data_IF_025815138982
#
_entry.id   IF_025815138982
#
_cell.length_a   1.000
_cell.length_b   1.000
_cell.length_c   1.000
_cell.angle_alpha   90.00
_cell.angle_beta   90.00
_cell.angle_gamma   90.00
#
_symmetry.space_group_name_H-M   'P 1'
#
loop_
_entity.id
_entity.type
_entity.pdbx_description
1 polymer ?
#
# COMPACT_ATOMS: atom_id res chain seq x y z
N UNK A 1 49.66 30.96 -63.67
CA UNK A 1 49.31 29.43 -63.74
C UNK A 1 48.82 29.13 -62.37
N UNK A 2 47.66 29.39 -62.58
CA UNK A 2 46.43 28.78 -61.46
C UNK A 2 46.53 28.29 -60.08
N UNK A 3 46.24 28.85 -59.06
CA UNK A 3 46.32 27.64 -57.79
C UNK A 3 45.16 28.30 -57.46
N UNK A 4 43.82 27.70 -57.34
CA UNK A 4 42.94 27.72 -56.40
C UNK A 4 42.98 27.28 -55.20
N UNK A 5 42.95 27.91 -54.20
CA UNK A 5 42.57 27.75 -53.08
C UNK A 5 41.36 27.32 -52.48
N UNK A 6 40.92 26.07 -52.24
CA UNK A 6 39.62 25.86 -51.43
C UNK A 6 39.74 26.30 -50.44
N UNK A 7 38.67 27.02 -49.90
CA UNK A 7 38.34 27.36 -48.24
C UNK A 7 37.10 26.24 -47.34
N UNK A 8 37.58 25.50 -46.96
CA UNK A 8 36.92 24.31 -45.91
C UNK A 8 36.46 25.14 -44.77
N UNK A 9 35.28 25.32 -45.34
CA UNK A 9 34.53 25.85 -43.52
C UNK A 9 34.22 24.87 -42.44
N UNK A 10 34.93 24.87 -41.19
CA UNK A 10 34.98 24.10 -40.22
C UNK A 10 33.59 24.14 -39.67
N UNK A 11 32.64 24.37 -39.64
CA UNK A 11 31.43 24.49 -38.79
C UNK A 11 31.41 23.19 -37.39
N UNK A 12 31.59 24.02 -36.65
CA UNK A 12 31.99 23.31 -35.12
C UNK A 12 30.28 22.84 -34.74
N UNK A 13 29.87 22.01 -34.52
CA UNK A 13 28.85 21.30 -34.00
C UNK A 13 28.80 21.82 -32.22
N UNK A 14 28.00 22.41 -31.68
CA UNK A 14 28.14 22.12 -30.27
C UNK A 14 26.90 21.16 -29.51
N UNK A 15 27.18 20.22 -29.42
CA UNK A 15 26.50 19.37 -28.96
C UNK A 15 25.87 20.00 -27.21
N UNK A 16 25.14 20.31 -27.40
CA UNK A 16 24.21 20.86 -26.12
C UNK A 16 24.02 19.59 -25.34
N UNK A 17 24.43 19.63 -24.26
CA UNK A 17 24.23 18.46 -23.15
C UNK A 17 23.44 18.99 -22.54
N UNK A 18 21.71 18.60 -22.64
CA UNK A 18 21.09 18.99 -22.06
C UNK A 18 20.38 17.79 -20.78
N UNK A 19 21.17 18.11 -19.96
CA UNK A 19 20.74 17.28 -18.32
C UNK A 19 19.47 16.85 -18.34
N UNK A 20 18.65 15.59 -18.31
CA UNK A 20 17.41 15.54 -17.90
C UNK A 20 17.35 15.44 -16.37
N UNK A 21 17.24 16.14 -15.90
CA UNK A 21 16.50 16.08 -14.52
C UNK A 21 15.75 14.68 -14.37
N UNK A 22 16.09 13.80 -13.61
CA UNK A 22 15.40 12.97 -13.68
C UNK A 22 14.44 12.75 -12.19
N UNK A 23 13.11 13.67 -12.40
CA UNK A 23 12.60 13.87 -11.34
C UNK A 23 12.08 12.39 -11.23
N UNK A 24 11.88 11.69 -9.76
CA UNK A 24 12.12 10.08 -9.50
C UNK A 24 10.53 10.13 -9.66
N UNK A 25 9.49 10.27 -10.65
CA UNK A 25 8.36 9.73 -10.62
C UNK A 25 8.15 8.12 -10.25
N UNK A 26 7.21 8.25 -9.14
CA UNK A 26 7.29 7.01 -8.57
C UNK A 26 6.92 5.89 -9.83
N UNK A 27 7.79 5.00 -9.83
CA UNK A 27 6.80 4.24 -11.09
C UNK A 27 5.51 3.59 -11.04
N UNK A 28 4.70 3.39 -12.48
CA UNK A 28 3.32 2.84 -12.37
C UNK A 28 3.24 1.70 -11.50
N UNK A 29 2.26 1.33 -10.48
CA UNK A 29 2.54 0.09 -10.19
C UNK A 29 1.66 -0.72 -11.41
N UNK A 30 2.41 -2.37 -11.19
CA UNK A 30 1.89 -3.00 -11.71
C UNK A 30 0.38 -3.25 -12.08
N UNK A 31 0.12 -3.76 -13.36
CA UNK A 31 -1.04 -4.58 -13.43
C UNK A 31 -1.67 -5.61 -12.78
N UNK A 32 -2.55 -5.46 -11.86
CA UNK A 32 -3.04 -6.87 -12.04
C UNK A 32 -3.32 -8.24 -12.47
N UNK A 33 -3.00 -9.49 -11.91
CA UNK A 33 -3.08 -10.06 -12.58
C UNK A 33 -4.31 -11.15 -12.77
N UNK A 34 -5.29 -10.68 -11.90
CA UNK A 34 -6.24 -11.25 -11.16
C UNK A 34 -6.95 -10.25 -10.57
N UNK A 35 -8.50 -10.44 -10.40
CA UNK A 35 -9.42 -9.41 -10.31
C UNK A 35 -9.03 -9.04 -8.85
N UNK A 36 -8.75 -7.53 -8.89
CA UNK A 36 -8.64 -6.58 -7.42
C UNK A 36 -9.71 -7.15 -6.33
N UNK A 37 -8.79 -7.00 -5.19
CA UNK A 37 -9.47 -7.13 -4.18
C UNK A 37 -9.52 -5.92 -3.10
N UNK A 38 -8.49 -5.07 -3.42
CA UNK A 38 -8.00 -4.28 -2.33
C UNK A 38 -8.16 -2.92 -3.82
N UNK A 39 -8.88 -1.69 -3.19
CA UNK A 39 -8.92 -0.28 -3.66
C UNK A 39 -8.20 0.92 -3.03
N UNK A 40 -7.16 1.02 -3.27
CA UNK A 40 -6.12 2.44 -2.31
C UNK A 40 -6.74 3.56 -3.75
N UNK A 41 -6.88 4.96 -2.46
CA UNK A 41 -6.74 6.29 -2.93
C UNK A 41 -6.32 6.94 -2.42
N UNK A 42 -6.36 8.59 -2.66
CA UNK A 42 -5.71 9.42 -1.61
C UNK A 42 -4.66 10.63 -2.18
N UNK A 43 -4.15 10.37 -1.11
CA UNK A 43 -2.73 10.71 -1.30
C UNK A 43 -1.83 9.84 -1.43
N UNK A 44 -1.68 9.20 -2.16
CA UNK A 44 -0.81 8.55 -2.95
C UNK A 44 0.09 8.31 -3.73
N UNK A 45 1.10 8.32 -4.35
CA UNK A 45 1.98 8.42 -5.79
C UNK A 45 2.49 7.70 -6.19
N UNK A 46 1.67 6.15 -6.16
CA UNK A 46 1.63 4.75 -7.10
C UNK A 46 0.36 4.06 -7.13
N UNK A 47 -0.54 4.16 -8.82
CA UNK A 47 -1.30 4.33 -9.04
C UNK A 47 -1.76 3.20 -10.54
N UNK A 48 -2.34 2.23 -10.66
CA UNK A 48 -2.22 1.55 -12.02
C UNK A 48 -3.94 1.79 -12.63
N UNK A 49 -4.63 2.61 -11.97
CA UNK A 49 -6.07 3.25 -12.93
C UNK A 49 -6.36 4.27 -12.26
N UNK A 50 -5.85 5.56 -12.86
CA UNK A 50 -6.56 6.90 -13.04
C UNK A 50 -5.54 7.10 -11.25
N UNK A 51 -6.35 7.44 -10.59
CA UNK A 51 -5.75 8.04 -9.45
C UNK A 51 -5.42 6.85 -8.71
N UNK A 52 -6.00 5.97 -8.81
CA UNK A 52 -6.70 4.51 -7.97
C UNK A 52 -5.25 3.39 -7.97
N UNK A 53 -4.90 3.01 -6.87
CA UNK A 53 -4.28 1.55 -6.48
C UNK A 53 -5.14 0.22 -6.86
N UNK A 54 -5.40 -0.39 -7.50
CA UNK A 54 -6.40 -1.78 -7.28
C UNK A 54 -4.95 -2.94 -7.60
N UNK A 55 -5.35 -3.08 -6.70
CA UNK A 55 -4.73 -4.19 -5.79
C UNK A 55 -5.11 -5.81 -5.88
N UNK A 56 -5.07 -6.48 -6.10
CA UNK A 56 -4.57 -7.98 -6.26
C UNK A 56 -4.11 -9.05 -5.32
N UNK A 57 -4.60 -10.21 -5.49
CA UNK A 57 -3.64 -11.10 -3.96
C UNK A 57 -2.34 -11.12 -4.18
N UNK A 58 -1.99 -11.53 -6.05
CA UNK A 58 -0.21 -11.67 -5.80
C UNK A 58 0.33 -10.57 -5.56
N UNK A 59 -0.16 -8.94 -5.95
CA UNK A 59 0.46 -8.17 -5.59
C UNK A 59 0.43 -7.58 -4.21
N UNK A 60 -0.55 -8.07 -3.65
CA UNK A 60 0.05 -7.48 -2.02
C UNK A 60 0.56 -8.90 -1.10
N UNK A 61 1.03 -10.13 -1.57
CA UNK A 61 1.57 -11.21 -1.08
C UNK A 61 2.71 -10.74 -1.53
N UNK A 62 3.00 -10.01 -2.61
CA UNK A 62 4.62 -10.07 -3.42
C UNK A 62 5.02 -8.49 -2.77
N UNK A 63 4.30 -7.92 -1.42
CA UNK A 63 4.63 -6.60 -1.15
C UNK A 63 5.21 -7.46 0.70
N UNK A 64 5.26 -8.19 0.64
CA UNK A 64 5.51 -9.13 2.23
C UNK A 64 4.61 -9.56 2.96
N UNK A 65 4.54 -10.87 3.38
CA UNK A 65 3.36 -11.32 4.43
C UNK A 65 4.23 -11.27 5.80
N UNK A 66 3.65 -10.97 6.60
CA UNK A 66 3.61 -11.09 7.96
C UNK A 66 3.17 -11.67 8.69
N UNK A 67 2.83 -12.32 9.97
CA UNK A 67 1.93 -12.69 11.04
C UNK A 67 1.94 -12.26 12.07
N UNK A 68 0.98 -12.51 12.73
CA UNK A 68 0.63 -11.88 14.01
C UNK A 68 0.12 -12.69 14.75
N UNK A 69 0.08 -13.52 15.98
CA UNK A 69 -0.50 -14.42 16.71
C UNK A 69 -1.05 -13.40 17.78
N UNK A 70 -2.35 -13.15 18.11
CA UNK A 70 -3.07 -12.34 19.09
C UNK A 70 -4.93 -12.47 19.68
N UNK A 71 -4.63 -12.39 20.96
CA UNK A 71 -6.63 -12.71 21.10
C UNK A 71 -7.05 -11.42 21.06
N UNK A 72 -7.94 -11.35 20.26
CA UNK A 72 -8.87 -10.96 20.12
C UNK A 72 -10.72 -10.94 20.53
N UNK A 73 -11.43 -9.70 21.00
CA UNK A 73 -12.29 -9.92 21.31
C UNK A 73 -13.62 -10.42 20.37
N UNK A 74 -13.35 -10.97 19.11
CA UNK A 74 -14.44 -11.68 18.39
C UNK A 74 -13.88 -13.23 18.11
N UNK A 75 -12.58 -13.40 18.95
CA UNK A 75 -12.13 -15.18 18.78
C UNK A 75 -11.84 -15.32 20.20
N UNK A 76 -12.63 -17.04 20.78
CA UNK A 76 -12.77 -17.06 22.08
C UNK A 76 -10.85 -17.80 22.06
N UNK A 77 -10.49 -17.72 21.21
CA UNK A 77 -9.07 -18.36 21.67
C UNK A 77 -7.48 -17.03 20.75
N UNK A 78 -6.27 -17.24 20.61
CA UNK A 78 -5.34 -16.25 20.46
C UNK A 78 -5.76 -16.96 18.62
N UNK A 79 -5.64 -15.99 17.59
CA UNK A 79 -5.57 -16.69 16.54
C UNK A 79 -4.50 -15.73 15.61
N UNK A 80 -4.31 -16.99 15.22
CA UNK A 80 -2.53 -16.56 14.18
C UNK A 80 -3.34 -15.56 12.56
N UNK A 81 -3.21 -14.38 12.59
CA UNK A 81 -3.38 -13.87 10.95
C UNK A 81 -2.12 -13.38 10.21
N UNK A 82 -2.15 -13.87 9.06
CA UNK A 82 -1.22 -13.36 7.72
C UNK A 82 -1.98 -12.18 7.16
N UNK A 83 -0.80 -11.25 6.45
CA UNK A 83 -1.29 -10.20 5.62
C UNK A 83 -0.17 -9.38 5.50
N UNK A 84 -0.24 -8.39 5.24
CA UNK A 84 0.34 -7.38 4.34
C UNK A 84 0.84 -6.32 6.24
N UNK A 85 1.95 -5.96 6.03
CA UNK A 85 2.16 -4.49 7.32
C UNK A 85 1.21 -3.60 6.69
N UNK A 86 0.54 -3.03 7.34
CA UNK A 86 -0.30 -1.48 7.24
C UNK A 86 1.03 -0.68 6.58
N UNK A 87 2.35 -0.21 7.29
CA UNK A 87 3.46 0.53 7.25
C UNK A 87 4.06 0.39 5.57
N UNK A 88 4.29 -1.09 5.35
CA UNK A 88 5.03 -1.52 4.36
C UNK A 88 3.78 -1.32 3.14
N UNK A 89 2.45 -1.63 3.16
CA UNK A 89 1.28 -1.05 2.11
C UNK A 89 1.67 0.80 1.58
N UNK A 90 1.68 1.02 2.86
CA UNK A 90 1.96 2.81 2.82
C UNK A 90 3.11 3.19 1.87
N UNK A 91 3.98 2.50 2.63
CA UNK A 91 5.22 2.83 1.92
C UNK A 91 5.39 2.31 0.09
N UNK A 92 4.76 0.97 -0.39
CA UNK A 92 5.31 0.81 -1.43
C UNK A 92 3.63 1.61 -2.43
N UNK A 93 2.68 2.08 -1.53
CA UNK A 93 1.77 3.35 -2.29
C UNK A 93 2.50 4.54 -2.46
N UNK A 94 3.62 5.09 -1.96
CA UNK A 94 4.20 6.31 -1.89
C UNK A 94 3.27 7.27 -1.08
N UNK A 95 2.80 6.72 0.24
CA UNK A 95 1.59 7.29 1.12
C UNK A 95 2.02 8.59 1.76
N UNK A 96 1.15 9.89 1.39
CA UNK A 96 1.71 10.88 2.36
C UNK A 96 1.14 11.53 2.77
N UNK A 97 0.26 10.97 3.17
CA UNK A 97 -0.63 11.26 4.26
C UNK A 97 -1.01 11.32 5.84
N UNK A 98 -1.80 11.56 6.39
CA UNK A 98 -1.80 11.26 8.02
C UNK A 98 -2.64 10.56 8.74
N UNK A 99 -3.23 9.92 7.90
CA UNK A 99 -4.44 9.38 8.16
C UNK A 99 -5.26 7.97 7.30
N UNK A 100 -5.15 6.92 7.11
CA UNK A 100 -6.21 6.04 6.17
C UNK A 100 -8.08 5.80 6.87
N UNK A 101 -8.34 6.42 5.77
CA UNK A 101 -9.96 5.87 5.74
C UNK A 101 -10.11 4.64 5.55
N UNK A 102 -10.32 3.46 6.34
CA UNK A 102 -11.16 2.31 5.80
C UNK A 102 -12.15 1.89 5.79
N UNK A 103 -12.60 1.37 4.48
CA UNK A 103 -14.37 1.44 4.58
C UNK A 103 -14.29 -0.42 4.09
N UNK A 104 -15.14 -0.63 4.79
CA UNK A 104 -15.96 -1.84 4.30
C UNK A 104 -17.09 -2.17 3.64
N UNK A 105 -17.54 -3.19 3.08
CA UNK A 105 -18.25 -3.71 2.49
C UNK A 105 -19.86 -3.45 2.60
N UNK A 106 -20.14 -2.95 4.24
CA UNK A 106 -21.32 -3.30 4.77
C UNK A 106 -21.33 -1.59 5.15
N UNK A 107 -20.30 -0.79 4.09
CA UNK A 107 -19.94 0.55 4.26
C UNK A 107 -19.59 1.39 5.74
N UNK A 108 -19.17 0.27 6.40
CA UNK A 108 -18.90 0.91 7.86
C UNK A 108 -17.05 1.64 7.50
N UNK A 109 -16.91 2.31 8.09
CA UNK A 109 -15.98 3.17 8.04
C UNK A 109 -15.17 3.50 9.29
N UNK A 110 -13.92 3.52 9.75
CA UNK A 110 -13.11 4.14 10.67
C UNK A 110 -11.83 4.78 9.81
N UNK A 111 -11.11 5.51 10.48
CA UNK A 111 -9.99 6.64 10.38
C UNK A 111 -8.93 6.22 11.24
N UNK A 112 -7.73 5.41 10.60
CA UNK A 112 -7.18 5.00 11.65
C UNK A 112 -6.03 6.00 11.07
N UNK A 113 -4.89 6.79 12.17
CA UNK A 113 -3.61 7.43 12.01
C UNK A 113 -2.44 6.41 11.14
N UNK A 114 -1.62 6.83 10.55
CA UNK A 114 -0.98 6.63 9.48
C UNK A 114 0.44 6.00 10.91
N UNK A 115 0.67 6.48 11.76
CA UNK A 115 1.16 6.60 12.91
C UNK A 115 1.13 5.03 13.34
N UNK A 116 0.00 4.82 13.40
CA UNK A 116 -0.51 3.47 13.93
C UNK A 116 0.29 2.01 13.78
N UNK A 117 0.42 2.34 12.43
CA UNK A 117 1.23 1.34 11.73
C UNK A 117 2.60 0.81 11.35
N UNK A 118 3.42 1.83 11.87
CA UNK A 118 4.76 1.54 12.14
C UNK A 118 4.66 1.37 13.58
N UNK A 119 3.83 2.17 14.93
CA UNK A 119 4.47 1.82 16.07
C UNK A 119 3.80 0.34 16.51
N UNK A 120 2.98 0.69 16.35
CA UNK A 120 2.09 -1.36 16.28
C UNK A 120 2.22 -2.18 15.95
N UNK A 121 3.05 -1.92 14.36
CA UNK A 121 3.17 -3.27 13.33
C UNK A 121 1.28 -3.75 12.98
N UNK A 122 0.84 -2.51 12.56
CA UNK A 122 -0.60 -3.03 12.38
C UNK A 122 -0.82 -4.04 11.17
N UNK A 123 -1.58 -5.15 11.06
CA UNK A 123 -1.53 -6.17 9.75
C UNK A 123 -3.13 -5.74 8.97
N UNK A 124 -2.78 -5.93 7.74
CA UNK A 124 -3.88 -5.65 6.37
C UNK A 124 -3.79 -7.82 6.55
N UNK A 125 -4.74 -7.97 7.42
CA UNK A 125 -4.88 -9.48 7.08
C UNK A 125 -5.86 -9.97 6.56
N UNK A 126 -4.90 -11.27 5.59
CA UNK A 126 -6.18 -11.91 4.73
C UNK A 126 -6.13 -13.35 4.82
N UNK A 127 -5.48 -13.95 5.43
CA UNK A 127 -5.51 -15.28 6.41
C UNK A 127 -5.49 -15.43 7.82
N UNK A 128 -6.42 -16.53 8.17
CA UNK A 128 -6.80 -16.68 9.58
C UNK A 128 -6.18 -18.12 10.09
N UNK A 129 -5.02 -18.02 10.50
CA UNK A 129 -4.82 -19.80 10.39
C UNK A 129 -4.16 -20.59 9.77
N UNK A 130 -3.67 -20.12 8.32
CA UNK A 130 -3.09 -20.10 6.83
C UNK A 130 -4.34 -20.39 6.01
N UNK A 131 -5.42 -19.96 6.72
CA UNK A 131 -6.30 -19.84 5.34
C UNK A 131 -6.71 -18.82 5.11
N UNK A 132 -7.55 -18.19 3.76
CA UNK A 132 -7.90 -16.79 3.28
C UNK A 132 -9.17 -17.06 4.06
N UNK A 133 -9.23 -15.50 4.73
CA UNK A 133 -10.48 -15.29 4.88
C UNK A 133 -11.53 -15.22 4.14
N UNK A 134 -12.89 -16.12 4.12
CA UNK A 134 -13.80 -15.35 3.59
C UNK A 134 -14.31 -14.22 4.02
N UNK A 135 -15.66 -13.88 3.19
CA UNK A 135 -16.13 -12.71 3.10
C UNK A 135 -17.21 -12.75 4.72
N UNK A 136 -17.71 -13.86 4.49
CA UNK A 136 -18.84 -14.39 5.61
C UNK A 136 -17.94 -14.63 7.76
N UNK A 137 -16.85 -14.16 6.74
CA UNK A 137 -15.56 -14.39 8.29
C UNK A 137 -14.97 -13.37 8.12
N UNK A 138 -14.96 -11.98 8.38
CA UNK A 138 -14.05 -11.16 8.58
C UNK A 138 -13.72 -10.75 6.93
N UNK A 139 -13.15 -11.24 6.05
CA UNK A 139 -12.39 -11.16 4.64
C UNK A 139 -13.33 -10.33 3.40
N UNK A 140 -12.56 -9.57 2.57
CA UNK A 140 -11.55 -10.55 2.28
C UNK A 140 -10.09 -9.84 3.41
N UNK A 141 -10.67 -8.85 3.75
CA UNK A 141 -9.25 -8.21 4.55
C UNK A 141 -9.55 -7.50 6.01
N UNK A 142 -8.89 -7.67 6.96
CA UNK A 142 -9.16 -7.13 8.33
C UNK A 142 -8.32 -6.81 9.21
N UNK A 143 -8.55 -5.56 9.35
CA UNK A 143 -7.18 -4.55 10.07
C UNK A 143 -7.13 -5.13 11.42
N UNK A 144 -5.82 -5.39 11.06
CA UNK A 144 -5.54 -6.02 13.18
C UNK A 144 -4.65 -5.57 13.63
N UNK A 145 -4.51 -5.16 15.18
CA UNK A 145 -3.52 -4.89 16.08
C UNK A 145 -2.73 -6.11 16.40
N UNK A 146 -1.70 -6.12 17.11
CA UNK A 146 -0.95 -7.05 18.15
C UNK A 146 -1.50 -7.24 19.21
N UNK A 147 -2.90 -6.99 19.49
CA UNK A 147 -3.19 -6.54 20.89
C UNK A 147 -2.61 -7.16 22.63
N UNK A 148 -1.83 -8.27 22.02
CA UNK A 148 -1.21 -8.99 23.26
C UNK A 148 0.32 -8.48 23.18
N UNK A 149 0.56 -7.64 22.00
CA UNK A 149 2.10 -7.21 22.67
C UNK A 149 2.30 -5.93 23.50
N UNK A 150 1.12 -5.38 23.88
CA UNK A 150 0.97 -3.64 24.40
C UNK A 150 -0.59 -4.07 25.09
N UNK A 151 -0.77 -3.88 26.16
CA UNK A 151 -1.75 -3.85 26.99
C UNK A 151 -2.47 -2.34 26.96
N UNK A 152 -2.38 -1.14 26.33
CA UNK A 152 -2.97 -0.11 25.68
C UNK A 152 -3.96 -0.75 24.51
N UNK A 153 -3.60 -1.38 23.64
CA UNK A 153 -4.18 -1.90 22.45
C UNK A 153 -5.90 -2.75 22.89
N UNK A 154 -5.78 -3.44 24.33
CA UNK A 154 -7.18 -3.69 24.67
C UNK A 154 -7.84 -2.43 24.95
N UNK A 155 -7.97 -1.63 24.14
CA UNK A 155 -8.57 -0.31 24.39
C UNK A 155 -9.62 0.11 23.05
N UNK A 156 -11.18 0.06 23.43
CA UNK A 156 -12.35 0.60 22.65
C UNK A 156 -12.13 1.33 20.90
N UNK A 157 -10.60 2.46 21.28
CA UNK A 157 -10.41 2.87 20.45
C UNK A 157 -9.90 2.30 19.29
N UNK A 158 -9.17 1.00 19.57
CA UNK A 158 -8.40 -0.01 18.73
C UNK A 158 -9.06 -0.83 18.05
N UNK A 159 -10.18 -1.15 19.08
CA UNK A 159 -11.21 -1.98 18.31
C UNK A 159 -11.87 -1.21 17.37
N UNK A 160 -12.30 -0.44 17.41
CA UNK A 160 -13.53 0.50 16.57
C UNK A 160 -12.86 0.52 15.24
N UNK A 161 -10.94 0.88 15.63
CA UNK A 161 -9.88 1.09 14.02
C UNK A 161 -10.09 -0.36 13.29
N UNK A 162 -10.02 -1.68 13.77
CA UNK A 162 -10.10 -3.05 13.31
C UNK A 162 -11.26 -2.78 12.65
N UNK A 163 -11.16 -2.40 11.59
CA UNK A 163 -12.35 -2.93 10.70
C UNK A 163 -12.27 -3.94 9.26
N UNK A 164 -12.96 -5.02 9.60
CA UNK A 164 -12.73 -6.18 8.62
C UNK A 164 -13.91 -5.94 7.48
N UNK A 165 -13.82 -6.91 6.74
CA UNK A 165 -14.15 -7.11 5.07
C UNK A 165 -13.99 -5.95 4.56
N UNK A 166 -12.88 -4.78 4.60
CA UNK A 166 -12.64 -3.82 4.40
C UNK A 166 -11.76 -4.36 2.55
N UNK A 167 -12.23 -3.28 1.46
CA UNK A 167 -12.24 -3.69 -0.10
C UNK A 167 -11.66 -2.38 -0.31
N UNK A 168 -11.86 -0.97 0.59
CA UNK A 168 -11.69 0.07 0.02
C UNK A 168 -10.76 0.86 1.24
N UNK A 169 -9.48 1.97 0.63
CA UNK A 169 -8.77 2.86 1.93
C UNK A 169 -8.37 3.91 1.14
N UNK A 170 -8.67 4.81 2.36
CA UNK A 170 -8.18 6.34 1.18
C UNK A 170 -7.41 7.27 2.21
N UNK A 171 -6.20 7.33 1.84
CA UNK A 171 -5.59 8.04 2.29
C UNK A 171 -5.72 9.76 2.53
N UNK A 172 -5.43 10.52 3.72
CA UNK A 172 -6.16 11.41 3.72
C UNK A 172 -4.91 12.25 4.31
#
# INVERSE_FOLDING_TARGET
MDDRLTRRSMTRLLTGLTGAVLTGAAGPLGTPSSKPVLTVSGKIKTFNDGELARLDRPMLEAMGVSAIVTQTPWYEQPVRFEGVPMARLMEELGATGTAVQAIALNEYTTEIPVEDFSRFGTLLAFKRDGNYMPVSDKGPFFIVYPYDSNPDLRAQRYYGRSAWQVTRLIVK
#
